data_IF_233589288975
#
_entry.id   IF_233589288975
#
_cell.length_a   1.000
_cell.length_b   1.000
_cell.length_c   1.000
_cell.angle_alpha   90.00
_cell.angle_beta   90.00
_cell.angle_gamma   90.00
#
_symmetry.space_group_name_H-M   'P 1'
#
loop_
_entity.id
_entity.type
_entity.pdbx_description
1 polymer ?
#
# COMPACT_ATOMS: atom_id res chain seq x y z
N UNK A 1 -49.18 27.90 23.63
CA UNK A 1 -48.63 27.32 23.54
C UNK A 1 -47.07 27.14 24.52
N UNK A 2 -47.06 26.42 25.33
CA UNK A 2 -45.69 26.39 26.08
C UNK A 2 -44.29 25.45 25.23
N UNK A 3 -43.66 26.30 24.73
CA UNK A 3 -42.49 25.13 23.92
C UNK A 3 -41.92 24.15 25.00
N UNK A 4 -41.95 23.52 25.23
CA UNK A 4 -41.16 22.30 25.90
C UNK A 4 -40.06 22.64 25.60
N UNK A 5 -39.22 23.04 26.23
CA UNK A 5 -37.60 22.78 26.33
C UNK A 5 -36.75 21.57 26.59
N UNK A 6 -36.85 20.53 25.84
CA UNK A 6 -36.26 19.76 25.86
C UNK A 6 -34.67 19.53 26.50
N UNK A 7 -34.71 19.30 27.58
CA UNK A 7 -33.33 19.09 28.34
C UNK A 7 -32.50 18.22 27.01
N UNK A 8 -31.37 18.82 26.67
CA UNK A 8 -30.58 17.53 26.33
C UNK A 8 -30.01 17.14 27.06
N UNK A 9 -29.80 15.40 27.19
CA UNK A 9 -29.16 14.22 28.12
C UNK A 9 -27.93 15.20 28.14
N UNK A 10 -27.51 15.08 29.52
CA UNK A 10 -25.90 15.47 29.98
C UNK A 10 -25.39 14.50 28.92
N UNK A 11 -24.08 14.86 28.67
CA UNK A 11 -22.99 14.08 27.82
C UNK A 11 -23.01 13.16 28.88
N UNK A 12 -22.94 12.00 28.92
CA UNK A 12 -22.22 10.49 29.46
C UNK A 12 -20.59 11.22 29.96
N UNK A 13 -20.10 11.48 30.75
CA UNK A 13 -18.33 11.55 30.22
C UNK A 13 -17.80 10.05 29.68
N UNK A 14 -17.64 10.16 28.80
CA UNK A 14 -17.10 8.95 27.63
C UNK A 14 -16.14 7.96 28.74
N UNK A 15 -16.69 6.93 28.97
CA UNK A 15 -15.56 5.98 29.82
C UNK A 15 -14.66 5.88 29.22
N UNK A 16 -13.45 5.90 30.40
CA UNK A 16 -12.22 6.40 29.83
C UNK A 16 -11.51 4.84 29.22
N UNK A 17 -11.02 5.75 27.99
CA UNK A 17 -10.90 4.46 26.86
C UNK A 17 -10.01 3.16 27.93
N UNK A 18 -10.50 1.53 28.00
CA UNK A 18 -9.84 0.93 28.09
C UNK A 18 -8.22 1.20 27.66
N UNK A 19 -7.24 0.51 29.00
CA UNK A 19 -5.92 0.60 28.83
C UNK A 19 -5.44 -0.46 28.06
N UNK A 20 -4.75 -0.54 26.89
CA UNK A 20 -3.90 -1.70 26.53
C UNK A 20 -3.84 -2.33 27.25
N UNK A 21 -4.02 -3.94 26.65
CA UNK A 21 -4.16 -5.00 27.87
C UNK A 21 -2.19 -5.54 26.67
N UNK A 22 -1.60 -6.32 27.62
CA UNK A 22 -0.19 -6.91 27.29
C UNK A 22 -0.54 -7.86 25.94
N UNK A 23 -1.36 -8.66 26.05
CA UNK A 23 -2.31 -9.38 25.08
C UNK A 23 -2.45 -8.63 23.58
N UNK A 24 -2.85 -7.50 23.92
CA UNK A 24 -3.08 -6.45 22.74
C UNK A 24 -1.77 -5.62 22.09
N UNK A 25 -0.99 -5.40 22.90
CA UNK A 25 0.65 -5.40 21.77
C UNK A 25 1.20 -6.49 21.36
N UNK A 26 1.01 -8.00 22.11
CA UNK A 26 1.65 -8.85 21.13
C UNK A 26 0.76 -9.19 20.37
N UNK A 27 -0.66 -9.61 19.63
CA UNK A 27 -1.18 -9.66 18.70
C UNK A 27 -1.12 -8.63 18.17
N UNK A 28 -0.55 -7.39 18.18
CA UNK A 28 -0.21 -6.47 17.19
C UNK A 28 0.99 -6.63 16.45
N UNK A 29 1.89 -6.92 17.34
CA UNK A 29 2.83 -7.42 16.82
C UNK A 29 3.36 -8.21 15.95
N UNK A 30 2.40 -9.61 16.28
CA UNK A 30 2.06 -10.92 15.37
C UNK A 30 1.32 -10.19 13.55
N UNK A 31 0.25 -9.56 13.94
CA UNK A 31 -0.18 -8.95 12.77
C UNK A 31 0.84 -7.96 11.91
N UNK A 32 1.58 -7.29 12.93
CA UNK A 32 2.57 -5.89 12.31
C UNK A 32 3.70 -7.02 11.39
N UNK A 33 4.42 -8.29 12.04
CA UNK A 33 5.09 -9.52 11.42
C UNK A 33 4.88 -10.03 10.24
N UNK A 34 3.31 -10.64 10.45
CA UNK A 34 2.70 -11.13 9.62
C UNK A 34 2.56 -10.18 8.33
N UNK A 35 1.98 -9.28 8.26
CA UNK A 35 1.20 -8.55 6.90
C UNK A 35 2.94 -8.11 6.73
N UNK A 36 4.15 -7.84 7.14
CA UNK A 36 5.29 -7.44 6.97
C UNK A 36 5.77 -8.65 5.80
N UNK A 37 6.09 -9.74 6.06
CA UNK A 37 6.49 -10.60 5.01
C UNK A 37 5.61 -10.78 4.14
N UNK A 38 4.31 -10.91 4.28
CA UNK A 38 3.78 -11.31 3.45
C UNK A 38 3.56 -9.82 1.97
N UNK A 39 4.06 -8.75 2.94
CA UNK A 39 4.04 -7.63 1.82
C UNK A 39 5.85 -7.86 1.37
N UNK A 40 6.05 -8.33 2.07
CA UNK A 40 7.59 -8.77 1.22
C UNK A 40 7.70 -9.39 0.61
N UNK A 41 7.15 -11.20 0.54
CA UNK A 41 7.13 -12.20 -0.45
C UNK A 41 6.20 -11.01 -1.39
N UNK A 42 5.09 -10.25 -1.34
CA UNK A 42 4.09 -10.42 -2.18
C UNK A 42 5.11 -9.04 -3.53
N UNK A 43 5.78 -8.18 -2.57
CA UNK A 43 6.86 -7.59 -3.65
C UNK A 43 7.43 -8.51 -4.26
N UNK A 44 8.44 -9.67 -4.01
CA UNK A 44 9.19 -10.20 -4.73
C UNK A 44 8.57 -10.86 -5.66
N UNK A 45 7.19 -11.71 -5.60
CA UNK A 45 6.11 -12.37 -6.37
C UNK A 45 5.95 -11.28 -7.94
N UNK A 46 5.74 -9.80 -6.99
CA UNK A 46 5.80 -8.72 -8.39
C UNK A 46 6.92 -9.13 -8.96
N UNK A 47 8.04 -9.10 -8.54
CA UNK A 47 9.30 -9.08 -9.46
C UNK A 47 9.19 -10.32 -10.38
N UNK A 48 8.91 -11.22 -10.02
CA UNK A 48 8.93 -12.86 -11.10
C UNK A 48 7.91 -12.27 -12.07
N UNK A 49 6.68 -11.83 -11.70
CA UNK A 49 5.41 -12.09 -12.21
C UNK A 49 5.55 -11.23 -13.75
N UNK A 50 5.83 -10.07 -13.75
CA UNK A 50 6.24 -8.88 -13.92
C UNK A 50 7.13 -9.61 -15.71
N UNK A 51 8.59 -9.68 -15.18
CA UNK A 51 9.55 -10.40 -16.12
C UNK A 51 8.67 -11.62 -16.91
N UNK A 52 8.46 -12.77 -15.83
CA UNK A 52 7.70 -13.53 -16.38
C UNK A 52 7.05 -13.93 -17.00
N UNK A 53 5.65 -12.77 -17.37
CA UNK A 53 4.79 -12.35 -17.92
C UNK A 53 5.30 -12.25 -19.34
N UNK A 54 6.34 -10.84 -19.59
CA UNK A 54 6.75 -10.17 -20.34
C UNK A 54 7.42 -11.57 -21.43
N UNK A 55 8.08 -12.86 -20.91
CA UNK A 55 9.20 -13.31 -21.91
C UNK A 55 8.05 -14.65 -21.97
N UNK A 56 6.90 -14.52 -21.02
CA UNK A 56 6.17 -15.99 -21.52
C UNK A 56 5.45 -15.87 -22.71
N UNK A 57 4.72 -14.13 -22.72
CA UNK A 57 3.40 -14.03 -23.09
C UNK A 57 4.26 -13.04 -24.80
N UNK A 58 5.19 -12.00 -24.33
CA UNK A 58 5.43 -11.01 -24.72
C UNK A 58 6.03 -11.03 -26.09
N UNK A 59 6.33 -12.65 -26.65
CA UNK A 59 6.96 -12.87 -28.24
C UNK A 59 5.76 -13.73 -28.59
N UNK A 60 5.14 -13.72 -27.80
CA UNK A 60 4.07 -14.99 -28.07
C UNK A 60 2.43 -14.47 -28.59
N UNK A 61 2.40 -13.12 -27.83
CA UNK A 61 0.69 -12.38 -27.94
C UNK A 61 1.33 -11.02 -28.09
N UNK A 62 0.44 -10.05 -28.82
CA UNK A 62 0.09 -8.68 -28.67
C UNK A 62 0.47 -8.10 -27.73
N UNK A 63 0.96 -7.14 -27.20
CA UNK A 63 0.92 -6.28 -26.16
C UNK A 63 -0.49 -6.09 -25.50
N UNK A 64 -1.34 -5.61 -25.86
CA UNK A 64 -2.47 -5.73 -26.24
C UNK A 64 -3.26 -7.17 -24.96
N UNK A 65 -2.89 -8.19 -25.33
CA UNK A 65 -3.17 -9.01 -24.71
C UNK A 65 -2.23 -9.39 -23.54
N UNK A 66 -1.19 -9.16 -23.44
CA UNK A 66 -0.63 -9.22 -22.12
C UNK A 66 -1.17 -8.14 -21.58
N UNK A 67 -1.48 -6.88 -21.65
CA UNK A 67 -2.55 -6.36 -20.91
C UNK A 67 -3.02 -6.58 -20.40
N UNK A 68 -4.33 -7.45 -21.30
CA UNK A 68 -5.26 -7.76 -20.42
C UNK A 68 -5.61 -8.99 -20.33
N UNK A 69 -4.30 -10.29 -19.81
CA UNK A 69 -4.19 -11.07 -18.88
C UNK A 69 -3.41 -10.34 -17.63
N UNK A 70 -2.97 -9.36 -17.29
CA UNK A 70 -2.97 -8.87 -16.34
C UNK A 70 -3.99 -8.32 -15.75
N UNK A 71 -4.72 -7.01 -16.42
CA UNK A 71 -5.97 -6.96 -15.98
C UNK A 71 -7.01 -7.72 -15.07
N UNK A 72 -6.69 -9.32 -16.30
CA UNK A 72 -7.62 -9.97 -15.64
C UNK A 72 -7.43 -10.84 -14.81
N UNK A 73 -5.77 -10.72 -14.37
CA UNK A 73 -5.52 -11.18 -13.00
C UNK A 73 -6.19 -10.30 -11.93
N UNK A 74 -5.51 -8.81 -11.92
CA UNK A 74 -6.06 -7.80 -11.21
C UNK A 74 -7.89 -8.36 -11.46
N UNK A 75 -8.59 -8.70 -12.00
CA UNK A 75 -9.81 -8.74 -11.91
C UNK A 75 -10.46 -10.12 -10.88
N UNK A 76 -8.82 -10.88 -10.43
CA UNK A 76 -9.30 -11.82 -9.78
C UNK A 76 -9.54 -11.47 -8.14
N UNK A 77 -8.75 -10.35 -7.89
CA UNK A 77 -9.69 -9.65 -6.49
C UNK A 77 -10.94 -9.78 -5.77
N UNK A 78 -11.42 -9.64 -7.33
CA UNK A 78 -12.98 -10.12 -6.68
C UNK A 78 -13.42 -10.81 -5.56
N UNK A 79 -12.66 -11.41 -5.77
CA UNK A 79 -12.79 -12.61 -4.88
C UNK A 79 -12.91 -12.39 -3.29
N UNK A 80 -11.99 -11.55 -3.06
CA UNK A 80 -11.56 -10.95 -1.70
C UNK A 80 -12.80 -10.62 -1.33
N UNK A 81 -14.00 -10.12 -1.46
CA UNK A 81 -15.45 -10.15 -0.46
C UNK A 81 -15.81 -11.57 -0.72
N UNK A 82 -16.04 -12.52 -1.40
CA UNK A 82 -15.89 -13.68 -1.22
C UNK A 82 -15.73 -14.75 -0.32
N UNK A 83 -13.62 -14.65 -0.45
CA UNK A 83 -13.32 -15.40 0.79
C UNK A 83 -14.04 -14.73 2.03
N UNK A 84 -13.82 -13.35 2.26
CA UNK A 84 -14.04 -13.04 3.18
C UNK A 84 -15.79 -13.50 4.10
N UNK A 85 -16.64 -13.66 2.78
CA UNK A 85 -17.82 -13.67 3.32
C UNK A 85 -18.26 -15.67 3.52
N UNK A 86 -17.59 -15.96 2.86
CA UNK A 86 -17.76 -17.61 2.93
C UNK A 86 -16.28 -18.06 4.40
N UNK A 87 -15.12 -17.74 4.44
CA UNK A 87 -14.50 -18.12 5.59
C UNK A 87 -14.53 -16.95 6.99
N UNK A 88 -14.77 -15.68 6.73
CA UNK A 88 -15.20 -15.14 7.91
C UNK A 88 -13.63 -14.01 7.72
N UNK A 89 -13.58 -13.69 8.89
CA UNK A 89 -11.72 -12.81 9.21
C UNK A 89 -10.99 -13.87 9.04
N UNK A 90 -11.19 -15.39 9.61
CA UNK A 90 -10.25 -16.37 9.66
C UNK A 90 -9.54 -16.54 7.93
N UNK A 91 -10.48 -17.47 7.39
CA UNK A 91 -10.11 -17.71 5.58
C UNK A 91 -9.67 -16.38 5.06
N UNK A 92 -10.01 -15.23 5.38
CA UNK A 92 -9.27 -13.73 4.72
C UNK A 92 -8.47 -13.40 4.83
N UNK A 93 -7.57 -13.70 6.05
CA UNK A 93 -5.94 -13.40 6.28
C UNK A 93 -5.47 -15.40 5.77
N UNK A 94 -6.59 -16.16 5.93
CA UNK A 94 -5.57 -17.44 5.94
C UNK A 94 -5.12 -17.36 4.05
N UNK A 95 -6.10 -17.69 3.42
CA UNK A 95 -6.19 -17.90 2.17
C UNK A 95 -5.18 -16.68 1.79
N UNK A 96 -5.18 -15.39 1.85
CA UNK A 96 -3.93 -14.74 0.71
C UNK A 96 -2.70 -14.91 1.51
N UNK A 97 -2.66 -14.85 3.06
CA UNK A 97 -0.98 -14.60 3.70
C UNK A 97 -0.47 -16.72 3.24
N UNK A 98 -1.54 -17.27 3.55
CA UNK A 98 -0.60 -18.41 3.46
C UNK A 98 -0.38 -19.26 2.04
N UNK A 99 -1.66 -18.61 1.16
CA UNK A 99 -1.36 -18.98 -0.33
C UNK A 99 0.02 -18.16 -0.96
N UNK A 100 0.04 -16.74 -0.72
CA UNK A 100 1.31 -16.02 -0.99
C UNK A 100 2.89 -16.75 -0.36
N UNK A 101 2.55 -17.20 0.73
CA UNK A 101 4.05 -17.99 1.53
C UNK A 101 4.35 -19.14 0.70
N UNK A 102 2.93 -20.40 0.47
CA UNK A 102 3.20 -21.45 0.14
C UNK A 102 3.75 -21.44 -1.52
N UNK A 103 2.98 -20.89 -1.92
CA UNK A 103 3.57 -20.08 -3.86
C UNK A 103 4.98 -20.03 -4.01
N UNK A 104 5.39 -18.98 -3.19
CA UNK A 104 6.58 -18.45 -2.78
C UNK A 104 7.65 -19.74 -2.57
N UNK A 105 7.56 -20.52 -1.85
CA UNK A 105 8.13 -21.51 -1.59
C UNK A 105 8.06 -23.09 -2.45
N UNK A 106 7.23 -22.34 -3.17
CA UNK A 106 6.76 -23.77 -4.17
C UNK A 106 8.00 -23.23 -5.71
N UNK A 107 7.58 -22.04 -5.74
CA UNK A 107 8.00 -21.26 -6.59
C UNK A 107 10.04 -21.52 -6.71
N UNK A 108 10.35 -21.28 -5.85
CA UNK A 108 11.61 -20.97 -5.41
C UNK A 108 12.27 -22.37 -5.85
N UNK A 109 11.89 -23.10 -6.14
CA UNK A 109 11.64 -25.22 -6.79
C UNK A 109 11.38 -25.37 -8.25
N UNK A 110 10.91 -23.98 -8.90
CA UNK A 110 10.57 -24.32 -10.03
C UNK A 110 11.24 -24.18 -10.90
N UNK A 111 11.28 -24.53 -12.03
CA UNK A 111 12.76 -24.25 -12.87
C UNK A 111 11.82 -24.38 -14.25
N UNK A 112 10.61 -24.03 -14.55
CA UNK A 112 9.73 -23.83 -15.45
C UNK A 112 8.98 -22.27 -15.51
N UNK A 113 9.51 -21.53 -16.71
CA UNK A 113 8.88 -20.30 -16.59
C UNK A 113 7.27 -20.34 -16.33
N UNK A 114 6.47 -21.26 -16.97
CA UNK A 114 5.01 -21.03 -17.20
C UNK A 114 3.98 -21.28 -16.39
N UNK A 115 5.22 -22.37 -15.11
CA UNK A 115 4.67 -22.22 -13.12
C UNK A 115 5.18 -21.47 -13.17
N UNK A 116 6.09 -20.52 -13.15
CA UNK A 116 6.34 -19.28 -12.18
C UNK A 116 5.55 -18.38 -12.39
N UNK A 117 4.98 -18.36 -13.73
CA UNK A 117 4.11 -17.61 -14.22
C UNK A 117 2.99 -17.70 -13.53
N UNK A 118 2.19 -19.00 -13.55
CA UNK A 118 1.08 -19.37 -12.36
C UNK A 118 1.19 -19.36 -10.97
N UNK A 119 2.39 -19.81 -10.20
CA UNK A 119 2.30 -19.40 -8.97
C UNK A 119 2.59 -17.90 -8.64
N UNK A 120 3.50 -17.02 -9.16
CA UNK A 120 3.96 -15.32 -9.44
C UNK A 120 2.05 -15.37 -9.66
N UNK A 121 1.75 -15.08 -10.59
CA UNK A 121 0.36 -14.71 -10.48
C UNK A 121 -0.73 -15.22 -9.36
N UNK A 122 -0.78 -15.96 -8.86
CA UNK A 122 -2.00 -16.72 -7.84
C UNK A 122 -1.21 -15.91 -6.55
N UNK A 123 0.00 -15.77 -6.98
CA UNK A 123 0.73 -15.11 -5.35
C UNK A 123 -0.08 -13.13 -5.83
N UNK A 124 0.20 -12.76 -6.48
CA UNK A 124 -0.08 -11.37 -6.50
C UNK A 124 -1.73 -11.09 -6.35
N UNK A 125 -2.20 -11.67 -7.02
CA UNK A 125 -3.43 -11.75 -6.37
C UNK A 125 -4.06 -12.43 -4.89
N UNK A 126 -3.13 -12.86 -4.41
CA UNK A 126 -3.11 -13.15 -2.94
C UNK A 126 -2.74 -12.14 -2.30
N UNK A 127 -1.73 -11.15 -2.86
CA UNK A 127 -1.40 -9.84 -2.44
C UNK A 127 -2.50 -8.62 -2.63
N UNK A 128 -3.20 -8.58 -3.91
CA UNK A 128 -3.88 -8.00 -4.22
C UNK A 128 -5.31 -8.00 -3.07
N UNK A 129 -5.76 -9.20 -2.88
CA UNK A 129 -6.56 -9.74 -1.97
C UNK A 129 -6.59 -8.96 -0.76
N UNK A 130 -5.48 -9.18 0.12
CA UNK A 130 -4.59 -8.92 1.16
C UNK A 130 -4.72 -6.97 1.49
N UNK A 131 -4.56 -7.07 0.14
CA UNK A 131 -4.32 -5.02 0.46
C UNK A 131 -6.24 -4.47 0.63
N UNK A 132 -7.50 -5.42 0.56
CA UNK A 132 -8.47 -5.16 0.75
C UNK A 132 -8.77 -5.82 2.17
N UNK A 133 -8.32 -6.92 2.19
CA UNK A 133 -8.47 -7.80 3.67
C UNK A 133 -7.62 -7.43 4.91
N UNK A 134 -6.88 -6.79 4.94
CA UNK A 134 -6.12 -5.65 5.99
C UNK A 134 -6.14 -5.05 6.63
N UNK A 135 -7.34 -3.51 6.04
CA UNK A 135 -7.79 -2.83 5.78
C UNK A 135 -9.10 -2.93 6.76
N UNK A 136 -9.92 -3.91 6.15
CA UNK A 136 -11.52 -4.15 6.69
C UNK A 136 -11.37 -4.86 7.97
N UNK A 137 -10.25 -5.61 8.15
CA UNK A 137 -9.59 -6.24 9.55
C UNK A 137 -9.77 -4.89 10.50
N UNK A 138 -9.00 -4.06 10.59
CA UNK A 138 -8.45 -2.69 10.90
C UNK A 138 -9.99 -2.29 11.42
N UNK A 139 -10.33 -2.03 10.38
CA UNK A 139 -11.61 -1.19 10.68
C UNK A 139 -12.70 -1.98 11.49
N UNK A 140 -13.32 -3.10 11.03
CA UNK A 140 -14.16 -4.42 12.36
C UNK A 140 -13.53 -4.28 13.56
N UNK A 141 -11.90 -4.13 13.65
CA UNK A 141 -11.26 -4.27 15.12
C UNK A 141 -11.18 -2.96 15.66
N UNK A 142 -11.95 -1.93 15.01
CA UNK A 142 -11.56 -0.51 15.48
C UNK A 142 -10.37 0.17 16.43
N UNK A 143 -9.24 -0.33 15.56
CA UNK A 143 -7.89 -0.27 15.72
C UNK A 143 -7.57 0.91 14.63
N UNK A 144 -8.19 0.90 13.60
CA UNK A 144 -7.96 2.21 12.30
C UNK A 144 -8.47 3.32 12.89
N UNK A 145 -9.80 3.46 13.75
CA UNK A 145 -9.53 4.81 14.33
C UNK A 145 -9.16 5.72 15.00
N UNK A 146 -7.77 5.50 15.79
CA UNK A 146 -6.84 5.48 16.67
C UNK A 146 -5.63 6.20 15.99
N UNK A 147 -5.32 6.15 14.00
CA UNK A 147 -4.63 6.75 13.51
C UNK A 147 -3.14 6.10 13.48
N UNK A 148 -3.34 4.72 14.02
CA UNK A 148 -2.45 3.80 14.58
C UNK A 148 -2.47 2.41 13.85
N UNK A 149 -3.48 2.25 12.80
CA UNK A 149 -3.44 0.54 11.99
C UNK A 149 -2.15 -0.40 11.76
N UNK A 150 -1.86 -0.65 11.98
CA UNK A 150 -1.05 -1.85 11.85
C UNK A 150 -0.37 -1.77 10.12
N UNK A 151 -1.35 -1.99 9.23
CA UNK A 151 -1.28 -2.31 8.44
C UNK A 151 -0.19 -1.28 7.23
N UNK A 152 -0.25 0.25 7.55
CA UNK A 152 0.76 1.21 6.93
C UNK A 152 2.23 0.60 7.27
N UNK A 153 2.38 0.40 8.63
CA UNK A 153 3.63 0.22 9.34
C UNK A 153 4.42 -0.75 8.48
N UNK A 154 3.22 -2.02 8.87
CA UNK A 154 3.85 -3.28 8.12
C UNK A 154 4.13 -3.06 6.82
N UNK A 155 3.53 -2.69 5.95
CA UNK A 155 3.47 -2.39 4.35
C UNK A 155 5.25 -1.40 4.35
N UNK A 156 5.45 -0.63 4.59
CA UNK A 156 6.89 0.39 5.18
C UNK A 156 7.63 -0.53 5.99
N UNK A 157 7.51 -1.52 6.35
CA UNK A 157 8.65 -2.58 6.89
C UNK A 157 8.88 -3.51 6.41
N UNK A 158 7.76 -4.07 5.32
CA UNK A 158 7.66 -5.20 4.20
C UNK A 158 8.66 -4.52 2.88
N UNK A 159 8.76 -3.17 2.76
CA UNK A 159 9.39 -2.82 1.91
C UNK A 159 10.81 -2.65 2.13
N UNK A 160 10.86 -2.14 3.15
CA UNK A 160 12.47 -1.68 3.85
C UNK A 160 13.05 -3.24 3.85
N UNK A 161 12.71 -4.36 4.06
CA UNK A 161 13.13 -5.46 4.32
C UNK A 161 13.14 -5.64 3.35
N UNK A 162 12.29 -6.00 1.98
CA UNK A 162 12.42 -6.00 0.77
C UNK A 162 13.61 -5.58 0.23
N UNK A 163 14.00 -4.46 -0.13
CA UNK A 163 15.11 -3.12 -0.35
C UNK A 163 16.49 -3.65 0.80
N UNK A 164 16.20 -3.84 1.72
CA UNK A 164 17.32 -4.56 2.95
C UNK A 164 18.19 -5.49 2.17
N UNK A 165 17.25 -6.64 2.05
CA UNK A 165 17.67 -7.96 1.51
C UNK A 165 17.95 -8.26 0.49
N UNK A 166 17.71 -7.45 -0.58
CA UNK A 166 18.20 -7.38 -1.72
C UNK A 166 19.27 -6.79 -2.25
N UNK A 167 19.90 -5.50 -1.54
CA UNK A 167 20.89 -4.68 -1.32
C UNK A 167 22.39 -5.59 -0.18
N UNK A 168 22.00 -6.46 0.80
CA UNK A 168 22.65 -7.38 1.40
C UNK A 168 23.07 -8.20 0.68
N UNK A 169 21.96 -8.97 0.35
CA UNK A 169 22.44 -10.45 -0.42
C UNK A 169 23.37 -9.97 -2.08
N UNK A 170 23.41 -8.58 -2.38
CA UNK A 170 23.70 -8.29 -3.84
C UNK A 170 23.44 -8.78 -5.12
N UNK A 171 22.47 -9.01 -4.85
CA UNK A 171 21.87 -10.44 -6.04
C UNK A 171 20.62 -9.42 -6.87
N UNK A 172 20.35 -10.08 -7.86
CA UNK A 172 18.88 -9.97 -8.52
C UNK A 172 18.04 -10.74 -7.71
N UNK A 173 17.86 -10.21 -6.46
CA UNK A 173 16.47 -10.85 -6.10
C UNK A 173 16.70 -11.91 -5.38
N UNK A 174 15.79 -12.70 -4.30
CA UNK A 174 15.60 -13.74 -3.62
C UNK A 174 15.04 -15.11 -4.34
N UNK A 175 13.89 -14.56 -5.47
CA UNK A 175 13.27 -15.61 -6.24
C UNK A 175 14.34 -16.14 -7.22
N UNK A 176 15.55 -15.57 -7.58
CA UNK A 176 16.32 -16.08 -8.77
C UNK A 176 17.71 -16.97 -8.75
N UNK A 177 18.12 -16.84 -6.53
CA UNK A 177 18.70 -17.49 -6.23
C UNK A 177 18.39 -19.27 -6.36
N UNK A 178 18.92 -19.82 -7.03
CA UNK A 178 18.21 -21.12 -6.78
C UNK A 178 19.85 -22.03 -5.83
N UNK A 179 20.48 -21.27 -5.39
CA UNK A 179 21.30 -22.07 -4.61
C UNK A 179 20.76 -21.91 -3.30
N UNK A 180 21.74 -23.00 -2.01
CA UNK A 180 20.66 -23.48 -1.03
C UNK A 180 21.01 -22.43 -0.27
N UNK A 181 21.71 -21.31 -0.52
CA UNK A 181 21.35 -19.95 0.87
C UNK A 181 20.20 -19.15 0.03
N UNK A 182 19.46 -19.51 -0.84
CA UNK A 182 18.43 -18.81 -1.57
C UNK A 182 17.38 -19.57 -0.84
N UNK A 183 17.38 -21.37 -0.78
CA UNK A 183 16.34 -21.66 -0.87
C UNK A 183 16.33 -22.04 0.68
N UNK A 184 17.12 -22.08 1.73
CA UNK A 184 17.50 -21.44 3.11
C UNK A 184 16.77 -20.70 3.34
N UNK A 185 16.80 -19.09 3.31
CA UNK A 185 16.46 -18.27 3.28
C UNK A 185 14.72 -17.99 2.98
N UNK A 186 14.53 -18.36 2.18
CA UNK A 186 12.96 -18.16 1.46
C UNK A 186 11.98 -19.85 2.67
N UNK A 187 12.75 -20.72 2.80
CA UNK A 187 12.19 -21.86 3.99
C UNK A 187 12.28 -21.18 5.86
N UNK A 188 13.06 -20.17 6.00
CA UNK A 188 13.21 -19.70 7.00
C UNK A 188 12.15 -18.94 6.91
N UNK A 189 11.90 -17.74 6.58
CA UNK A 189 11.32 -16.49 6.29
C UNK A 189 10.05 -16.79 5.73
N UNK A 190 9.40 -18.10 5.46
CA UNK A 190 8.18 -18.70 5.20
C UNK A 190 8.15 -19.55 5.99
N UNK A 191 8.79 -20.13 6.57
CA UNK A 191 8.72 -20.86 8.13
C UNK A 191 7.91 -20.14 9.29
N UNK A 192 8.76 -18.88 9.26
CA UNK A 192 8.58 -17.80 10.20
C UNK A 192 6.87 -17.28 10.25
N UNK A 193 6.92 -16.81 8.76
CA UNK A 193 5.09 -16.51 8.20
C UNK A 193 4.33 -17.47 8.87
N UNK A 194 3.94 -18.64 8.10
CA UNK A 194 3.67 -19.81 8.40
C UNK A 194 3.34 -19.75 10.40
N UNK A 195 4.50 -19.88 10.72
CA UNK A 195 4.31 -20.08 12.40
C UNK A 195 3.65 -18.70 12.59
N UNK A 196 3.59 -17.48 12.01
CA UNK A 196 3.04 -16.05 12.74
C UNK A 196 1.65 -16.39 11.98
N UNK A 197 1.37 -16.86 11.40
CA UNK A 197 0.01 -17.08 10.85
C UNK A 197 -0.47 -18.02 11.62
N UNK A 198 -0.10 -18.97 12.28
CA UNK A 198 -0.56 -20.09 12.96
C UNK A 198 -1.01 -19.63 14.56
N UNK A 199 0.10 -18.76 14.95
CA UNK A 199 -0.05 -17.68 16.38
C UNK A 199 -1.37 -16.79 16.27
N UNK A 200 -0.87 -16.29 15.57
CA UNK A 200 -2.07 -14.99 15.22
C UNK A 200 -3.36 -16.03 15.44
N UNK A 201 -3.76 -16.99 14.44
CA UNK A 201 -5.27 -17.47 13.92
C UNK A 201 -5.65 -18.28 15.64
N UNK A 202 -4.63 -18.97 16.31
CA UNK A 202 -4.57 -19.54 17.60
C UNK A 202 -5.04 -18.59 18.72
N UNK A 203 -4.49 -16.91 18.86
CA UNK A 203 -4.72 -16.04 19.50
C UNK A 203 -5.89 -15.43 19.18
N UNK A 204 -6.66 -15.62 18.43
CA UNK A 204 -7.83 -14.82 17.14
C UNK A 204 -9.34 -15.15 18.69
N UNK A 205 -9.16 -14.37 18.96
CA UNK A 205 -10.25 -14.23 19.71
C UNK A 205 -11.54 -13.43 19.36
N UNK A 206 -11.28 -12.58 18.19
CA UNK A 206 -12.15 -11.13 17.83
C UNK A 206 -13.37 -11.95 17.07
N UNK A 207 -14.50 -11.07 17.29
CA UNK A 207 -16.10 -11.18 16.87
C UNK A 207 -15.59 -11.32 15.21
N UNK A 208 -16.38 -12.99 15.01
CA UNK A 208 -16.80 -12.83 13.74
C UNK A 208 -16.93 -12.07 12.71
N UNK A 209 -16.63 -11.68 11.77
CA UNK A 209 -16.83 -10.21 10.97
C UNK A 209 -17.90 -10.74 10.25
N UNK A 210 -18.08 -11.80 10.20
CA UNK A 210 -19.87 -11.98 9.62
C UNK A 210 -20.84 -11.34 9.95
N UNK A 211 -20.68 -10.48 11.07
CA UNK A 211 -21.17 -9.57 11.72
C UNK A 211 -21.26 -8.02 11.70
N UNK A 212 -19.97 -8.13 10.52
CA UNK A 212 -19.51 -6.54 10.07
C UNK A 212 -20.07 -6.13 9.18
N UNK A 213 -20.68 -4.91 9.00
CA UNK A 213 -20.96 -4.36 7.80
C UNK A 213 -20.34 -3.68 6.88
N UNK A 214 -20.26 -3.76 5.56
CA UNK A 214 -19.55 -3.74 4.63
C UNK A 214 -19.10 -1.98 4.76
N UNK A 215 -17.56 -1.85 4.49
CA UNK A 215 -17.31 -0.36 4.60
C UNK A 215 -18.26 0.41 3.48
N UNK A 216 -18.08 1.70 3.79
CA UNK A 216 -19.10 2.48 2.74
C UNK A 216 -17.60 2.54 1.66
N UNK A 217 -17.91 2.59 0.39
CA UNK A 217 -16.92 2.94 -0.88
C UNK A 217 -16.87 4.47 -0.63
N UNK A 218 -16.86 5.06 0.22
CA UNK A 218 -16.55 6.54 -0.06
C UNK A 218 -15.17 6.17 1.29
N UNK A 219 -14.89 5.84 2.09
CA UNK A 219 -14.26 5.05 3.04
C UNK A 219 -12.90 4.18 2.84
N UNK A 220 -13.20 3.35 1.66
CA UNK A 220 -12.63 2.59 0.86
C UNK A 220 -11.81 3.42 -0.19
N UNK A 221 -12.07 4.49 -0.23
CA UNK A 221 -11.49 5.19 -1.66
C UNK A 221 -9.85 5.45 -1.26
N UNK A 222 -9.30 5.99 -0.24
CA UNK A 222 -8.02 5.73 0.08
C UNK A 222 -7.26 4.77 -0.52
N UNK A 223 -7.67 3.65 -0.21
CA UNK A 223 -7.04 2.45 -0.57
C UNK A 223 -6.29 2.14 -1.25
N UNK A 224 -6.99 3.32 -2.88
CA UNK A 224 -6.29 3.46 -3.74
C UNK A 224 -5.13 3.91 -4.11
N UNK A 225 -4.14 4.27 -3.15
CA UNK A 225 -3.35 4.84 -2.65
C UNK A 225 -2.02 3.65 -2.80
N UNK A 226 -2.97 2.35 -2.34
CA UNK A 226 -1.50 1.03 -1.90
C UNK A 226 -1.13 0.42 -3.25
N UNK A 227 -2.28 0.67 -4.30
CA UNK A 227 -1.38 -0.06 -5.96
C UNK A 227 -0.62 0.95 -6.02
N UNK A 228 -0.86 2.15 -6.12
CA UNK A 228 0.25 3.44 -6.73
C UNK A 228 1.34 3.40 -6.29
N UNK A 229 1.45 3.76 -4.97
CA UNK A 229 2.73 3.42 -3.89
C UNK A 229 3.63 2.18 -4.19
N UNK A 230 2.28 1.34 -4.50
CA UNK A 230 3.39 -0.01 -4.94
C UNK A 230 3.87 0.25 -6.25
N UNK A 231 3.51 0.43 -7.36
CA UNK A 231 3.82 0.72 -8.48
C UNK A 231 5.00 2.04 -8.37
N UNK A 232 4.92 2.97 -7.70
CA UNK A 232 6.26 4.10 -7.54
C UNK A 232 7.50 3.17 -7.20
N UNK A 233 7.44 2.09 -6.19
CA UNK A 233 8.24 1.21 -5.47
C UNK A 233 8.76 0.41 -6.19
N UNK A 234 7.73 -0.33 -7.13
CA UNK A 234 8.54 -1.49 -7.86
C UNK A 234 9.61 -0.12 -9.25
N UNK A 235 9.08 0.67 -9.46
CA UNK A 235 9.51 1.12 -10.76
C UNK A 235 10.59 2.12 -10.31
N UNK A 236 10.25 2.84 -9.12
CA UNK A 236 10.84 3.47 -9.23
C UNK A 236 12.12 3.33 -7.49
N UNK A 237 11.17 3.80 -6.60
CA UNK A 237 12.35 3.83 -5.13
C UNK A 237 12.85 2.00 -5.00
N UNK A 238 12.24 1.48 -5.32
CA UNK A 238 13.15 0.10 -5.25
C UNK A 238 14.38 -0.48 -6.05
N UNK A 239 14.64 0.18 -7.14
CA UNK A 239 15.21 -0.05 -7.81
C UNK A 239 16.48 0.26 -7.66
N UNK A 240 17.63 -0.12 -6.50
CA UNK A 240 18.98 0.12 -6.93
C UNK A 240 19.64 0.11 -7.38
N UNK A 241 19.72 -0.55 -8.68
CA UNK A 241 20.79 -0.76 -9.64
C UNK A 241 20.69 0.75 -10.76
N UNK A 242 18.64 1.49 -10.67
CA UNK A 242 18.74 2.39 -11.16
C UNK A 242 19.21 3.77 -10.59
N UNK A 243 18.94 3.55 -9.41
CA UNK A 243 19.86 4.63 -8.78
C UNK A 243 21.45 4.67 -8.49
N UNK A 244 21.91 3.59 -8.78
CA UNK A 244 23.50 3.18 -8.70
C UNK A 244 24.00 3.88 -10.40
N UNK A 245 22.90 3.60 -11.54
CA UNK A 245 23.38 4.35 -12.53
C UNK A 245 23.34 5.28 -12.55
N UNK A 246 22.24 5.96 -12.67
CA UNK A 246 21.70 7.22 -12.46
C UNK A 246 22.72 8.42 -11.62
N UNK A 247 22.90 7.66 -10.54
CA UNK A 247 23.59 8.32 -9.22
C UNK A 247 25.50 8.33 -10.02
N UNK A 248 26.05 7.82 -10.67
CA UNK A 248 27.04 7.38 -10.40
C UNK A 248 27.84 6.53 -9.84
N UNK A 249 27.14 5.86 -8.57
CA UNK A 249 27.63 5.26 -7.13
C UNK A 249 27.30 3.87 -7.31
N UNK A 250 28.88 3.38 -6.85
CA UNK A 250 28.92 1.88 -6.64
C UNK A 250 27.52 1.10 -6.15
N UNK A 251 27.13 0.02 -6.71
CA UNK A 251 26.45 -1.02 -5.58
C UNK A 251 25.78 -0.55 -4.29
N UNK A 252 26.86 -0.58 -3.43
CA UNK A 252 26.40 -0.95 -2.10
C UNK A 252 26.45 1.16 -1.37
N UNK A 253 26.70 1.66 -2.06
CA UNK A 253 26.36 3.10 -1.54
C UNK A 253 25.13 3.49 -2.28
N UNK A 254 24.35 3.21 -3.28
CA UNK A 254 23.22 3.16 -3.92
C UNK A 254 22.39 2.48 -2.84
N UNK A 255 22.08 0.91 -2.30
CA UNK A 255 21.86 0.38 -1.41
C UNK A 255 21.38 1.19 -0.05
N UNK A 256 22.49 1.57 0.46
CA UNK A 256 22.48 2.50 1.77
C UNK A 256 21.61 3.33 1.30
N UNK A 257 21.74 4.32 0.46
CA UNK A 257 20.72 5.15 -0.28
C UNK A 257 19.34 4.91 -0.23
N UNK A 258 19.14 3.84 -0.69
CA UNK A 258 17.78 3.21 -0.82
C UNK A 258 17.30 3.11 0.48
N UNK A 259 17.87 2.26 1.04
CA UNK A 259 17.38 1.34 3.19
C UNK A 259 17.13 2.79 3.72
N UNK A 260 18.27 4.05 3.91
CA UNK A 260 18.16 5.34 4.65
C UNK A 260 16.57 5.95 4.10
N UNK A 261 16.27 5.77 2.56
CA UNK A 261 14.99 6.25 2.35
C UNK A 261 13.93 5.73 3.10
N UNK A 262 13.92 4.23 3.13
CA UNK A 262 12.65 3.42 3.32
C UNK A 262 13.04 3.27 5.40
N UNK A 263 14.25 4.30 5.81
CA UNK A 263 14.36 4.74 6.77
C UNK A 263 13.48 5.91 7.52
N UNK A 264 13.75 7.03 6.77
CA UNK A 264 13.42 7.88 6.56
C UNK A 264 11.78 7.75 6.36
N UNK A 265 11.18 7.10 5.72
CA UNK A 265 9.86 6.81 5.22
C UNK A 265 9.25 6.31 6.56
N UNK A 266 9.57 5.34 7.45
CA UNK A 266 8.83 5.13 8.73
C UNK A 266 9.16 5.76 9.73
N UNK A 267 10.11 6.53 10.17
CA UNK A 267 10.36 7.63 10.57
C UNK A 267 9.70 8.76 11.05
N UNK A 268 9.43 9.34 9.60
CA UNK A 268 8.87 10.38 9.05
C UNK A 268 7.19 10.24 9.27
N UNK A 269 6.79 8.72 8.97
CA UNK A 269 5.23 8.51 8.73
C UNK A 269 5.42 8.30 10.78
N UNK A 270 6.14 7.76 11.24
CA UNK A 270 6.00 7.70 13.07
C UNK A 270 5.62 9.31 13.57
N UNK A 271 6.54 9.73 13.21
CA UNK A 271 6.65 11.36 13.83
C UNK A 271 5.23 11.80 13.36
N UNK A 272 4.95 11.82 12.09
CA UNK A 272 3.56 12.19 12.26
C UNK A 272 2.20 11.83 12.63
N UNK A 273 2.34 10.63 12.32
CA UNK A 273 1.03 9.52 12.63
C UNK A 273 1.04 9.78 14.67
N UNK A 274 2.10 9.12 15.17
CA UNK A 274 1.87 9.30 16.72
C UNK A 274 1.75 10.59 16.96
N UNK A 275 1.74 11.71 16.30
CA UNK A 275 0.48 13.10 16.75
C UNK A 275 -0.70 12.89 16.54
N UNK A 276 -1.30 12.38 17.80
CA UNK A 276 -2.72 12.69 18.41
C UNK A 276 -3.90 13.08 16.97
N UNK A 277 -4.66 12.00 16.16
CA UNK A 277 -5.22 12.84 15.52
C UNK A 277 -5.05 13.45 14.36
N UNK A 278 -4.62 13.15 13.25
CA UNK A 278 -4.55 13.92 12.05
C UNK A 278 -6.13 14.60 11.59
N UNK A 279 -5.86 16.37 11.78
CA UNK A 279 -7.21 16.50 11.57
C UNK A 279 -7.60 17.48 10.00
N UNK A 280 -8.66 18.00 9.65
CA UNK A 280 -8.69 18.18 8.34
C UNK A 280 -7.60 19.48 8.34
N UNK A 281 -7.13 20.03 9.11
CA UNK A 281 -5.89 20.97 9.30
C UNK A 281 -4.34 20.81 8.01
N UNK A 282 -4.73 19.18 8.37
CA UNK A 282 -3.34 18.82 7.85
C UNK A 282 -3.28 18.34 6.40
N UNK A 283 -4.18 18.83 5.35
CA UNK A 283 -4.14 18.99 4.04
C UNK A 283 -2.75 19.57 3.10
N UNK A 284 -2.59 21.11 3.73
CA UNK A 284 -1.24 21.72 3.36
C UNK A 284 0.20 20.58 3.23
N UNK A 285 -0.61 19.73 4.66
CA UNK A 285 1.16 18.95 4.62
C UNK A 285 0.95 17.87 3.63
N UNK A 286 -0.33 17.51 3.10
CA UNK A 286 -0.38 16.18 1.85
C UNK A 286 -0.09 16.80 0.71
N UNK A 287 -0.49 18.49 0.38
CA UNK A 287 0.11 18.68 -0.66
C UNK A 287 1.31 19.50 -0.82
N UNK A 288 2.07 19.39 0.32
CA UNK A 288 3.36 19.77 0.22
C UNK A 288 4.09 19.17 -0.39
N UNK A 289 3.63 17.14 0.43
CA UNK A 289 4.59 16.10 0.12
C UNK A 289 3.76 15.67 -0.85
N UNK A 290 2.68 15.88 -1.82
CA UNK A 290 2.69 15.39 -3.19
C UNK A 290 3.35 16.20 -4.04
N UNK A 291 3.75 17.68 -3.87
CA UNK A 291 4.01 18.41 -4.33
C UNK A 291 6.06 18.13 -4.51
N UNK A 292 6.32 17.83 -3.25
CA UNK A 292 7.76 17.39 -2.87
C UNK A 292 7.98 15.74 -4.10
N UNK A 293 6.67 15.39 -3.68
CA UNK A 293 7.12 13.46 -4.37
C UNK A 293 7.30 14.22 -6.06
N UNK A 294 6.45 14.77 -6.68
CA UNK A 294 7.00 15.00 -8.17
C UNK A 294 8.14 15.87 -8.06
N UNK A 295 8.77 16.57 -7.45
CA UNK A 295 9.77 17.30 -7.28
C UNK A 295 11.18 16.39 -7.13
N UNK A 296 10.82 15.16 -6.56
CA UNK A 296 11.74 14.54 -6.23
C UNK A 296 11.77 13.09 -7.53
N UNK A 297 10.83 12.71 -7.93
CA UNK A 297 10.64 12.10 -9.37
C UNK A 297 11.05 12.84 -10.60
N UNK A 298 10.85 13.98 -10.69
CA UNK A 298 12.06 15.06 -11.94
C UNK A 298 13.50 15.08 -11.66
N UNK A 299 13.36 15.38 -9.99
CA UNK A 299 14.87 15.95 -9.54
C UNK A 299 15.49 14.33 -9.79
N UNK A 300 15.08 13.28 -9.29
CA UNK A 300 15.54 11.82 -9.91
C UNK A 300 15.92 11.62 -11.29
N UNK A 301 15.50 11.94 -12.29
CA UNK A 301 15.15 11.83 -13.77
C UNK A 301 16.73 12.72 -14.35
N UNK A 302 17.12 13.37 -13.39
CA UNK A 302 18.36 14.54 -13.82
C UNK A 302 19.81 13.71 -13.68
N UNK A 303 19.86 12.46 -12.71
CA UNK A 303 20.87 11.86 -12.76
C UNK A 303 21.55 12.87 -11.57
N UNK A 304 23.03 12.22 -11.52
CA UNK A 304 24.25 12.90 -10.74
C UNK A 304 23.81 12.95 -8.74
N UNK A 305 24.40 13.63 -8.50
CA UNK A 305 24.10 13.78 -7.18
C UNK A 305 22.67 14.38 -6.62
N UNK A 306 21.70 14.82 -7.77
CA UNK A 306 20.68 15.44 -7.29
C UNK A 306 19.42 13.92 -7.15
N UNK A 307 20.08 13.34 -8.15
CA UNK A 307 19.22 11.84 -7.95
C UNK A 307 19.49 11.06 -7.12
N UNK A 308 20.60 11.12 -6.70
CA UNK A 308 21.08 10.58 -4.63
C UNK A 308 20.41 11.16 -4.00
N UNK A 309 20.17 12.57 -3.80
CA UNK A 309 19.42 13.14 -2.51
C UNK A 309 17.87 13.44 -3.05
N UNK A 310 17.15 13.12 -4.40
CA UNK A 310 15.97 12.70 -4.47
C UNK A 310 15.22 11.72 -4.07
N UNK A 311 16.44 10.81 -4.36
CA UNK A 311 15.63 9.44 -4.04
C UNK A 311 15.36 9.05 -2.27
N UNK A 312 15.87 9.49 -1.19
CA UNK A 312 15.16 9.04 0.21
C UNK A 312 14.20 9.79 0.38
N UNK A 313 14.01 11.25 -0.37
CA UNK A 313 12.55 12.62 -0.43
C UNK A 313 11.75 11.12 -0.94
N UNK A 314 11.69 11.23 -2.23
CA UNK A 314 11.00 10.85 -3.25
C UNK A 314 10.21 9.52 -2.34
N UNK A 315 10.76 8.23 -1.59
CA UNK A 315 10.45 7.56 -0.78
C UNK A 315 10.43 7.31 0.44
N UNK A 316 10.22 9.02 0.82
CA UNK A 316 9.62 9.19 2.22
C UNK A 316 8.59 9.33 1.72
N UNK A 317 8.12 10.45 0.83
CA UNK A 317 7.52 11.48 0.94
C UNK A 317 6.04 10.24 -0.14
N UNK A 318 6.36 9.50 -0.55
CA UNK A 318 5.57 8.54 -1.22
C UNK A 318 5.25 7.64 -0.39
N UNK A 319 6.12 6.88 0.61
CA UNK A 319 5.53 6.21 1.96
C UNK A 319 4.49 6.98 2.72
N UNK A 320 4.66 8.23 3.00
CA UNK A 320 3.50 9.26 3.78
C UNK A 320 2.48 9.29 3.08
N UNK A 321 2.29 9.91 2.16
CA UNK A 321 1.44 9.89 1.59
C UNK A 321 0.72 8.71 1.97
N UNK A 322 0.93 7.77 0.89
CA UNK A 322 -0.29 6.19 1.23
C UNK A 322 -0.42 5.57 3.09
N UNK A 323 0.39 6.32 3.66
CA UNK A 323 0.23 5.69 5.17
C UNK A 323 -0.87 7.31 5.63
N UNK A 324 -0.74 8.47 5.16
CA UNK A 324 -1.96 9.80 5.24
C UNK A 324 -3.42 8.94 4.48
N UNK A 325 -3.23 8.62 3.52
CA UNK A 325 -4.29 7.79 2.59
C UNK A 325 -4.54 6.89 3.78
N UNK A 326 -3.68 5.62 4.22
CA UNK A 326 -4.53 4.91 4.53
C UNK A 326 -5.03 4.83 6.55
N UNK A 327 -4.76 5.84 6.75
CA UNK A 327 -4.64 6.10 8.27
C UNK A 327 -6.01 7.10 9.02
N UNK A 328 -6.19 7.64 7.56
CA UNK A 328 -7.65 8.66 7.49
C UNK A 328 -8.39 8.15 8.28
N UNK A 329 -9.50 8.72 9.29
CA UNK A 329 -10.42 8.28 9.75
C UNK A 329 -11.55 7.42 9.49
N UNK A 330 -11.43 6.26 9.43
CA UNK A 330 -12.70 5.03 8.59
C UNK A 330 -13.71 5.46 9.45
N UNK A 331 -14.91 6.27 9.16
CA UNK A 331 -15.36 6.84 9.51
C UNK A 331 -16.75 5.62 9.76
N UNK A 332 -16.79 5.29 11.33
CA UNK A 332 -16.99 4.01 11.97
C UNK A 332 -19.18 4.47 11.99
N UNK A 333 -19.67 4.92 10.49
CA UNK A 333 -20.99 4.62 10.37
C UNK A 333 -20.60 3.16 9.20
N UNK A 334 -20.97 2.30 9.81
CA UNK A 334 -21.40 0.90 8.90
C UNK A 334 -22.57 0.94 8.44
N UNK A 335 -22.99 1.37 7.59
CA UNK A 335 -24.18 1.45 6.79
C UNK A 335 -24.57 0.15 6.13
N UNK A 336 -25.52 -0.74 6.46
CA UNK A 336 -25.80 -2.01 6.28
C UNK A 336 -26.20 -1.89 4.83
N UNK A 337 -25.74 -3.00 4.02
CA UNK A 337 -26.02 -3.32 2.76
C UNK A 337 -25.64 -2.00 1.14
N UNK A 338 -24.23 -3.05 0.73
CA UNK A 338 -23.29 -2.95 -0.42
C UNK A 338 -22.11 -3.63 -0.90
N UNK A 339 -22.63 -5.28 -1.10
CA UNK A 339 -21.95 -6.90 -1.03
C UNK A 339 -20.30 -6.17 -1.93
N UNK A 340 -20.10 -5.37 -2.14
CA UNK A 340 -19.06 -4.65 -3.35
C UNK A 340 -18.22 -3.49 -3.23
N UNK A 341 -18.65 -2.41 -2.11
CA UNK A 341 -18.15 -1.08 -2.51
C UNK A 341 -16.54 -1.09 -1.35
N UNK A 342 -16.20 -2.21 -0.77
CA UNK A 342 -15.22 -2.25 0.10
C UNK A 342 -13.83 -2.36 -0.83
N UNK A 343 -14.16 -3.05 -2.23
CA UNK A 343 -13.46 -3.97 -3.39
C UNK A 343 -13.45 -2.77 -4.39
N UNK A 344 -14.02 -2.16 -4.45
CA UNK A 344 -14.79 -1.40 -6.24
C UNK A 344 -12.84 -0.50 -5.72
N UNK A 345 -13.05 0.88 -4.84
CA UNK A 345 -12.10 1.32 -5.12
C UNK A 345 -10.34 0.68 -5.41
N UNK A 346 -9.91 -0.83 -4.11
CA UNK A 346 -9.05 -1.41 -4.42
C UNK A 346 -8.53 -2.36 -5.80
N UNK A 347 -10.04 -2.57 -6.50
CA UNK A 347 -9.83 -3.15 -7.60
C UNK A 347 -9.16 -1.96 -8.78
N UNK A 348 -9.84 -0.89 -8.54
CA UNK A 348 -9.45 0.52 -9.15
C UNK A 348 -7.88 1.23 -9.25
N UNK A 349 -7.60 0.83 -7.80
CA UNK A 349 -6.28 1.06 -7.41
C UNK A 349 -5.05 0.31 -8.29
N UNK A 350 -5.63 -1.10 -8.48
CA UNK A 350 -4.43 -2.09 -8.81
C UNK A 350 -5.20 -2.15 -10.60
N UNK A 351 -5.68 -2.15 -10.81
CA UNK A 351 -6.54 -1.75 -12.16
C UNK A 351 -5.34 -0.90 -12.80
N UNK A 352 -5.32 0.50 -12.18
CA UNK A 352 -4.51 1.79 -12.34
C UNK A 352 -2.80 1.65 -12.04
N UNK A 353 -2.66 0.71 -11.00
CA UNK A 353 -1.27 0.24 -11.06
C UNK A 353 -0.81 -0.87 -12.39
N UNK A 354 -1.89 -1.52 -12.84
CA UNK A 354 -1.11 -2.83 -13.39
C UNK A 354 -1.66 -1.72 -15.32
N UNK A 355 -2.25 -0.74 -15.59
CA UNK A 355 -2.39 0.51 -16.61
C UNK A 355 -1.04 1.28 -16.49
N UNK A 356 -0.49 1.48 -15.38
CA UNK A 356 0.48 2.56 -15.43
C UNK A 356 1.98 1.58 -15.26
N UNK A 357 2.03 0.64 -14.97
CA UNK A 357 2.88 -0.36 -15.37
C UNK A 357 3.07 -0.74 -16.86
N UNK A 358 2.17 -1.22 -17.21
CA UNK A 358 2.38 -1.48 -18.86
C UNK A 358 2.38 -0.21 -19.46
N UNK A 359 1.96 0.99 -19.36
CA UNK A 359 2.61 1.83 -19.74
C UNK A 359 4.20 2.60 -19.65
N UNK A 360 4.65 2.20 -18.76
CA UNK A 360 5.93 2.57 -18.35
C UNK A 360 6.55 1.20 -18.83
N UNK A 361 6.68 0.10 -18.43
CA UNK A 361 7.30 -1.03 -19.14
C UNK A 361 6.99 -1.49 -20.85
N UNK A 362 6.10 -0.95 -21.57
CA UNK A 362 5.43 -1.34 -22.82
C UNK A 362 5.61 -0.02 -23.93
N UNK A 363 5.28 1.17 -23.32
CA UNK A 363 5.49 2.56 -23.54
C UNK A 363 6.42 3.13 -23.27
N UNK A 364 7.46 3.01 -22.31
CA UNK A 364 8.60 3.71 -22.12
C UNK A 364 8.03 4.87 -21.64
N UNK A 365 6.79 5.05 -21.05
CA UNK A 365 6.15 6.13 -20.65
C UNK A 365 6.52 6.84 -19.33
N UNK A 366 7.52 7.34 -19.57
CA UNK A 366 8.38 8.22 -18.20
C UNK A 366 7.18 9.22 -17.24
N UNK A 367 5.97 9.18 -18.19
CA UNK A 367 5.20 10.43 -17.41
C UNK A 367 4.11 9.52 -16.12
N UNK A 368 4.35 8.36 -16.43
CA UNK A 368 3.55 6.92 -15.54
C UNK A 368 4.02 6.94 -14.21
N UNK A 369 5.41 7.66 -14.02
CA UNK A 369 5.60 7.98 -12.74
C UNK A 369 4.81 8.80 -11.80
N UNK A 370 4.81 10.35 -12.71
CA UNK A 370 4.52 11.13 -12.70
C UNK A 370 2.83 11.24 -12.21
N UNK A 371 2.01 10.61 -13.12
CA UNK A 371 0.25 10.21 -12.97
C UNK A 371 0.47 9.17 -11.81
N UNK A 372 1.35 8.21 -11.54
CA UNK A 372 1.04 7.78 -10.13
C UNK A 372 1.63 8.47 -8.76
N UNK A 373 2.16 9.59 -8.94
CA UNK A 373 2.49 10.25 -8.13
C UNK A 373 1.43 11.88 -7.54
N UNK A 374 0.79 12.04 -8.72
CA UNK A 374 -0.47 12.73 -8.50
C UNK A 374 -1.82 12.05 -8.36
N UNK A 375 -1.95 10.70 -8.15
CA UNK A 375 -3.11 10.26 -8.01
C UNK A 375 -2.68 10.19 -6.62
N UNK A 376 -1.45 9.26 -6.25
CA UNK A 376 -1.51 9.49 -5.21
C UNK A 376 -1.31 10.36 -3.76
N UNK A 377 -1.25 11.39 -4.36
CA UNK A 377 -1.60 12.91 -3.50
C UNK A 377 -3.26 12.98 -3.45
N UNK A 378 -3.42 12.48 -4.89
CA UNK A 378 -5.13 12.90 -4.77
C UNK A 378 -5.95 11.82 -3.34
N UNK A 379 -5.56 10.66 -3.88
CA UNK A 379 -6.32 9.83 -2.90
C UNK A 379 -5.94 9.95 -1.17
N UNK A 380 -4.90 10.52 -0.95
CA UNK A 380 -4.15 11.05 0.66
C UNK A 380 -5.24 12.06 0.77
N UNK A 381 -4.95 13.18 -0.21
CA UNK A 381 -6.38 14.72 0.30
C UNK A 381 -7.57 14.30 0.01
N UNK A 382 -7.71 13.12 -0.30
CA UNK A 382 -9.36 12.34 -0.41
C UNK A 382 -9.39 12.08 1.03
N UNK A 383 -8.47 11.51 1.32
CA UNK A 383 -8.53 10.90 2.79
C UNK A 383 -9.05 11.76 4.31
N UNK A 384 -8.21 12.74 3.53
CA UNK A 384 -8.45 14.49 5.08
C UNK A 384 -9.21 14.32 4.89
N UNK A 385 -10.40 14.78 3.37
CA UNK A 385 -11.45 15.14 3.39
C UNK A 385 -12.63 14.72 3.75
N UNK A 386 -12.33 13.16 4.39
CA UNK A 386 -13.54 12.38 4.95
C UNK A 386 -13.72 12.99 6.35
N UNK A 387 -12.10 13.35 7.15
CA UNK A 387 -12.32 13.80 8.54
C UNK A 387 -13.14 15.26 8.64
N UNK A 388 -13.40 15.77 7.50
CA UNK A 388 -14.45 17.19 8.02
C UNK A 388 -15.88 17.01 8.29
N UNK A 389 -15.91 17.71 9.48
CA UNK A 389 -17.64 17.44 9.49
C UNK A 389 -18.28 17.99 8.50
N UNK A 390 -19.03 18.04 8.14
CA UNK A 390 -20.03 19.09 6.87
C UNK A 390 -20.12 20.62 6.76
N UNK A 391 -20.43 21.16 8.26
CA UNK A 391 -19.88 22.89 8.49
C UNK A 391 -18.31 23.16 7.90
N UNK A 392 -17.21 22.04 8.69
CA UNK A 392 -15.95 22.64 7.83
C UNK A 392 -15.72 22.36 6.31
N UNK A 393 -16.27 21.10 5.98
CA UNK A 393 -16.16 20.95 4.26
C UNK A 393 -16.97 22.01 4.08
N UNK A 394 -17.63 22.93 4.37
CA UNK A 394 -18.18 24.62 3.49
C UNK A 394 -17.42 25.53 3.64
N UNK A 395 -16.83 25.71 4.70
CA UNK A 395 -15.48 26.44 5.12
C UNK A 395 -14.54 26.23 4.16
N UNK A 396 -14.48 25.03 3.79
CA UNK A 396 -12.70 24.60 3.45
C UNK A 396 -13.09 24.59 1.90
N UNK A 397 -14.21 24.24 1.73
CA UNK A 397 -14.68 24.09 0.05
C UNK A 397 -14.95 25.69 -0.20
N UNK A 398 -15.20 26.67 0.53
CA UNK A 398 -14.90 27.84 0.17
C UNK A 398 -13.49 28.43 0.07
N UNK A 399 -12.95 27.89 1.02
CA UNK A 399 -11.48 28.56 0.79
C UNK A 399 -10.52 27.93 -0.07
N UNK A 400 -10.89 26.94 -0.58
CA UNK A 400 -10.41 25.65 -1.53
C UNK A 400 -10.54 25.79 -2.76
N UNK A 401 -11.93 26.88 -2.87
CA UNK A 401 -12.41 27.31 -4.03
C UNK A 401 -11.72 29.07 -4.08
N UNK A 402 -11.63 29.78 -3.25
CA UNK A 402 -10.92 30.97 -3.26
C UNK A 402 -9.13 30.76 -3.56
N UNK A 403 -8.69 29.68 -2.97
CA UNK A 403 -7.24 29.62 -3.23
C UNK A 403 -6.32 28.22 -3.47
N UNK A 404 -7.03 27.34 -3.55
CA UNK A 404 -6.69 25.67 -3.86
C UNK A 404 -7.41 25.33 -5.33
N UNK A 405 -8.50 26.29 -6.16
CA UNK A 405 -7.82 26.36 -7.65
C UNK A 405 -7.03 26.94 -8.27
N UNK A 406 -6.34 27.45 -7.58
CA UNK A 406 -5.15 28.20 -7.96
C UNK A 406 -3.91 27.57 -7.83
N UNK A 407 -3.64 26.46 -7.01
CA UNK A 407 -2.86 25.56 -6.62
C UNK A 407 -3.00 24.46 -7.29
N UNK A 408 -4.17 23.80 -7.29
CA UNK A 408 -4.62 22.50 -8.48
C UNK A 408 -4.01 22.84 -9.70
N UNK A 409 -4.63 24.48 -9.94
CA UNK A 409 -4.17 24.58 -11.90
C UNK A 409 -2.58 24.64 -11.68
N UNK A 410 -1.67 25.12 -10.88
CA UNK A 410 -0.34 25.31 -10.63
C UNK A 410 0.03 24.02 -10.85
N UNK A 411 -0.60 23.51 -9.80
CA UNK A 411 -0.22 21.39 -10.10
C UNK A 411 -0.38 21.10 -11.66
N UNK A 412 -1.34 21.09 -12.48
CA UNK A 412 -1.81 20.89 -13.33
C UNK A 412 -0.58 21.57 -14.31
N UNK A 413 -0.39 22.54 -13.80
CA UNK A 413 0.58 23.53 -15.02
C UNK A 413 2.07 23.13 -14.93
N UNK A 414 2.35 22.65 -14.01
CA UNK A 414 3.42 21.83 -13.67
C UNK A 414 4.08 20.22 -14.45
N UNK A 415 2.55 19.42 -13.99
CA UNK A 415 2.21 18.53 -14.83
C UNK A 415 2.84 19.03 -16.58
N UNK A 416 1.89 19.83 -16.68
CA UNK A 416 1.88 19.97 -18.70
C UNK A 416 3.64 20.96 -19.06
N UNK A 417 4.08 21.81 -18.34
CA UNK A 417 5.41 22.13 -18.10
C UNK A 417 6.62 21.46 -18.07
N UNK A 418 6.53 20.35 -16.62
CA UNK A 418 7.01 19.69 -17.12
C UNK A 418 7.81 18.07 -17.32
N UNK A 419 6.34 17.76 -18.16
CA UNK A 419 6.57 16.59 -19.30
C UNK A 419 6.99 17.13 -20.79
N UNK A 420 7.31 18.09 -21.38
CA UNK A 420 7.83 18.62 -22.36
C UNK A 420 9.72 18.83 -21.66
#
# INVERSE_FOLDING_TARGET
>A
MRKRIRRQPRPVPAAAAPRPTYLDSFVWLLEAGLLCLATWFGLQELRVFIPTLAYTLGDLAPPAFVAGFALGLVALMWVAPLLWRAFGTFGAWVFPVGGLVVLRMLEQWSSSPPLDLVFSGVAVVSLAVLTVVAPQHEQATGRGARGMGVWPWALGAGVLLDTAARSLLLTVDLPWRRDVLGHGLTFVFGGLALWLLVEWVRRWSGPDARSGGDPSLVATMPWMAVPLFLFLHSERFGQVSLLASLGGLSFPWAAGWAVLGCLLALALGWALLSRAGMDAGDWPVVLLAGGALILALSGSARGGWVAVAFWPVGQAVAFLLVAFASSGPLLASPRPRGRWRGTLPVFLGWWAFAALLFAAEVQGAAWANHAAAVLLTFWALWAIRLVLPGQALRLVRRRLWERGGAACGVLLAVLVVGVG
#
